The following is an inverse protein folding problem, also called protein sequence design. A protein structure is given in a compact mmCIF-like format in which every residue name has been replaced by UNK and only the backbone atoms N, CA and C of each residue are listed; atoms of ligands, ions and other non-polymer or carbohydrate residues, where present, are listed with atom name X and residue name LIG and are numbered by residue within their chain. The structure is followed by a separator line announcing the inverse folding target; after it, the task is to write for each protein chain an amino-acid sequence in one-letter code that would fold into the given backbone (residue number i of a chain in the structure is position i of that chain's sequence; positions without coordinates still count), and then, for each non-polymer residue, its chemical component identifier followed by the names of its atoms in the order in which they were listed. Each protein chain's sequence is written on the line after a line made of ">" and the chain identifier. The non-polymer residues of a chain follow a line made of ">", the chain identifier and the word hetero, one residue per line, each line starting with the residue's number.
data_IF_556907574775
#
_entry.id   IF_556907574775
#
_cell.length_a   1.000
_cell.length_b   1.000
_cell.length_c   1.000
_cell.angle_alpha   90.00
_cell.angle_beta   90.00
_cell.angle_gamma   90.00
#
_symmetry.space_group_name_H-M   'P 1'
#
loop_
_entity.id
_entity.type
_entity.pdbx_description
1 polymer ?
#
# COMPACT_ATOMS: atom_id res chain seq x y z
N UNK A 1 9.92 45.25 -18.29
CA UNK A 1 10.02 43.62 -18.19
C UNK A 1 10.69 43.14 -19.69
N UNK A 2 11.80 42.73 -20.05
CA UNK A 2 11.70 42.41 -21.59
C UNK A 2 11.05 41.17 -21.45
N UNK A 3 10.36 41.16 -23.21
CA UNK A 3 9.58 40.28 -23.78
C UNK A 3 10.04 38.80 -23.69
N UNK A 4 11.28 38.74 -23.45
CA UNK A 4 11.63 37.08 -23.11
C UNK A 4 11.34 37.03 -21.57
N UNK A 5 11.52 37.66 -20.78
CA UNK A 5 11.29 37.51 -19.61
C UNK A 5 9.70 36.66 -19.43
N UNK A 6 8.83 37.62 -20.25
CA UNK A 6 7.40 37.96 -20.25
C UNK A 6 6.87 36.35 -21.13
N UNK A 7 7.88 35.71 -21.63
CA UNK A 7 7.78 34.42 -22.06
C UNK A 7 7.56 33.50 -21.60
N UNK A 8 8.79 33.38 -20.72
CA UNK A 8 9.31 32.31 -19.67
C UNK A 8 8.14 31.87 -18.50
N UNK A 9 7.49 33.84 -18.08
CA UNK A 9 6.50 33.44 -17.19
C UNK A 9 5.30 32.63 -17.47
N UNK A 10 4.90 33.04 -18.36
CA UNK A 10 3.60 32.97 -19.06
C UNK A 10 4.01 31.01 -19.46
N UNK A 11 4.93 30.86 -19.58
CA UNK A 11 5.22 28.96 -19.87
C UNK A 11 5.12 28.38 -18.75
N UNK A 12 5.99 29.11 -17.41
CA UNK A 12 5.55 28.61 -16.28
C UNK A 12 4.51 28.34 -15.48
N UNK A 13 3.66 29.78 -15.77
CA UNK A 13 2.10 30.06 -15.69
C UNK A 13 1.23 28.74 -15.91
N UNK A 14 1.38 28.78 -17.38
CA UNK A 14 0.87 27.66 -18.06
C UNK A 14 0.88 25.93 -17.57
N UNK A 15 2.34 26.05 -17.50
CA UNK A 15 2.77 24.64 -16.25
C UNK A 15 2.19 24.28 -15.23
N UNK A 16 2.08 25.62 -14.72
CA UNK A 16 1.38 25.13 -13.14
C UNK A 16 -0.05 25.16 -13.27
N UNK A 17 -0.80 25.56 -14.15
CA UNK A 17 -1.90 25.60 -14.30
C UNK A 17 -2.07 24.09 -14.82
N UNK A 18 -1.37 23.40 -16.03
CA UNK A 18 -1.48 22.23 -16.31
C UNK A 18 -1.26 21.36 -15.33
N UNK A 19 -0.04 21.69 -14.39
CA UNK A 19 -0.18 20.35 -13.07
C UNK A 19 -1.02 20.49 -11.84
N UNK A 20 -1.81 21.83 -11.83
CA UNK A 20 -2.74 22.32 -10.95
C UNK A 20 -4.07 21.26 -11.67
N UNK A 21 -4.28 21.32 -12.45
CA UNK A 21 -5.67 20.73 -13.08
C UNK A 21 -4.83 19.44 -12.66
N UNK A 22 -4.60 18.17 -13.48
CA UNK A 22 -3.70 16.89 -13.38
C UNK A 22 -4.13 16.86 -11.64
N UNK A 23 -3.57 17.39 -11.00
CA UNK A 23 -3.80 16.93 -9.49
C UNK A 23 -4.95 17.44 -8.62
N UNK A 24 -6.07 18.64 -9.67
CA UNK A 24 -7.60 18.28 -9.21
C UNK A 24 -7.95 16.68 -9.98
N UNK A 25 -7.75 16.79 -10.95
CA UNK A 25 -8.01 15.45 -11.60
C UNK A 25 -8.27 14.19 -10.84
N UNK A 26 -6.65 13.93 -10.28
CA UNK A 26 -6.04 12.71 -9.59
C UNK A 26 -7.47 12.70 -8.20
N UNK A 27 -7.07 14.09 -7.32
CA UNK A 27 -7.99 14.34 -6.56
C UNK A 27 -9.39 13.71 -6.38
N UNK A 28 -9.97 13.69 -7.44
CA UNK A 28 -11.48 13.69 -8.37
C UNK A 28 -11.37 12.26 -8.31
N UNK A 29 -10.35 11.70 -8.97
CA UNK A 29 -10.65 10.17 -9.70
C UNK A 29 -10.51 9.14 -8.48
N UNK A 30 -9.18 9.35 -7.83
CA UNK A 30 -8.56 8.40 -6.76
C UNK A 30 -9.83 8.12 -5.69
N UNK A 31 -10.12 6.87 -5.31
CA UNK A 31 -10.79 5.84 -4.22
C UNK A 31 -9.91 7.03 -3.07
N UNK A 32 -10.86 6.67 -2.03
CA UNK A 32 -10.28 7.14 -0.31
C UNK A 32 -9.85 6.06 -0.20
N UNK A 33 -10.09 4.89 -0.53
CA UNK A 33 -9.52 3.74 -0.11
C UNK A 33 -8.51 3.57 1.04
N UNK A 34 -9.08 2.41 1.98
CA UNK A 34 -8.46 1.99 3.23
C UNK A 34 -6.56 2.23 3.18
N UNK A 35 -5.63 2.09 2.47
CA UNK A 35 -4.82 1.78 2.72
C UNK A 35 -4.21 2.78 2.95
N UNK A 36 -4.58 4.07 2.76
CA UNK A 36 -3.75 5.20 2.86
C UNK A 36 -4.00 5.62 4.32
N UNK A 37 -4.71 4.84 5.16
CA UNK A 37 -5.34 4.91 6.63
C UNK A 37 -4.33 3.72 7.13
N UNK A 38 -4.21 2.95 6.96
CA UNK A 38 -3.43 1.66 7.19
C UNK A 38 -1.41 2.52 7.30
N UNK A 39 -1.29 2.74 6.38
CA UNK A 39 -0.23 3.56 6.21
C UNK A 39 0.13 4.54 7.21
N UNK A 40 -0.78 5.31 7.38
CA UNK A 40 -0.81 6.36 7.84
C UNK A 40 -1.29 5.94 9.70
N UNK A 41 -1.50 5.61 9.98
CA UNK A 41 -1.47 4.78 11.15
C UNK A 41 -0.37 3.82 11.78
N UNK A 42 0.24 3.32 10.64
CA UNK A 42 1.71 2.52 10.63
C UNK A 42 3.09 3.48 10.86
N UNK A 43 2.48 4.70 10.38
CA UNK A 43 3.79 5.92 10.53
C UNK A 43 3.65 6.32 12.03
N UNK A 44 2.58 6.62 12.46
CA UNK A 44 1.81 7.38 13.66
C UNK A 44 1.33 6.95 14.48
N UNK A 45 2.22 5.38 15.53
CA UNK A 45 2.05 4.43 16.20
C UNK A 45 1.73 5.57 17.81
N UNK A 46 0.83 5.23 18.52
CA UNK A 46 0.36 5.73 19.59
C UNK A 46 1.45 5.81 20.63
N UNK A 47 2.56 5.11 20.44
CA UNK A 47 3.86 5.18 21.15
C UNK A 47 5.03 5.59 20.67
N UNK A 48 5.90 5.78 21.91
CA UNK A 48 7.15 6.34 21.52
C UNK A 48 8.22 6.30 20.75
N UNK A 49 8.06 4.40 20.99
CA UNK A 49 8.82 3.33 20.40
C UNK A 49 8.63 2.56 18.85
N UNK A 50 6.95 3.35 18.92
CA UNK A 50 6.46 2.95 17.42
C UNK A 50 5.98 1.59 17.42
N UNK A 51 5.77 1.00 16.62
CA UNK A 51 5.57 -0.55 16.30
C UNK A 51 6.86 -1.86 16.33
N UNK A 52 7.12 -2.74 17.00
CA UNK A 52 7.88 -3.42 17.52
C UNK A 52 7.63 -4.66 16.46
N UNK A 53 6.95 -5.05 16.20
CA UNK A 53 6.39 -6.33 15.05
C UNK A 53 5.67 -5.80 13.98
N UNK A 54 5.95 -6.14 12.56
CA UNK A 54 5.44 -5.79 11.89
C UNK A 54 5.06 -6.96 10.70
N UNK A 55 3.61 -6.93 10.60
CA UNK A 55 3.10 -8.48 9.88
C UNK A 55 3.41 -7.70 8.24
N UNK A 56 3.36 -8.53 7.65
CA UNK A 56 3.68 -8.10 5.78
C UNK A 56 2.64 -9.05 5.09
N UNK A 57 2.15 -9.14 4.04
CA UNK A 57 1.46 -9.89 3.47
C UNK A 57 0.26 -9.40 2.62
N UNK A 58 -0.51 -10.18 2.17
CA UNK A 58 -1.74 -10.07 1.30
C UNK A 58 -2.86 -10.23 1.91
N UNK A 59 -4.03 -10.77 1.56
CA UNK A 59 -5.45 -10.58 2.27
C UNK A 59 -5.19 -11.68 3.05
N UNK A 60 -4.50 -12.79 3.06
CA UNK A 60 -4.71 -13.55 4.46
C UNK A 60 -4.44 -13.48 5.49
N UNK A 61 -2.71 -12.50 5.54
CA UNK A 61 -2.48 -12.54 6.82
C UNK A 61 -2.98 -11.13 7.42
N UNK A 62 -3.71 -10.26 6.83
CA UNK A 62 -4.42 -8.93 7.03
C UNK A 62 -5.81 -9.26 7.66
N UNK A 63 -6.48 -10.26 7.54
CA UNK A 63 -7.33 -10.86 8.45
C UNK A 63 -7.56 -12.32 8.76
N UNK A 64 -6.59 -12.67 8.76
CA UNK A 64 -5.75 -13.88 9.57
C UNK A 64 -4.71 -13.36 11.08
N UNK A 65 -4.36 -12.76 10.87
CA UNK A 65 -3.06 -12.36 11.70
C UNK A 65 -3.77 -10.77 12.64
N UNK A 66 -4.02 -11.06 13.88
CA UNK A 66 -4.49 -10.47 14.82
C UNK A 66 -3.39 -10.06 15.80
N UNK A 67 -3.28 -8.45 15.36
CA UNK A 67 -1.62 -7.87 15.90
C UNK A 67 -1.80 -7.92 17.80
N UNK A 68 -3.27 -7.56 18.12
CA UNK A 68 -3.53 -7.64 19.62
C UNK A 68 -3.72 -9.12 20.15
N UNK A 69 -3.78 -9.78 19.54
CA UNK A 69 -4.10 -11.22 19.70
C UNK A 69 -2.38 -11.38 20.14
N UNK A 70 -1.42 -10.99 19.45
CA UNK A 70 -0.08 -11.38 19.63
C UNK A 70 0.44 -10.53 20.62
N UNK A 71 0.02 -9.33 20.89
CA UNK A 71 0.62 -8.61 21.79
C UNK A 71 0.01 -9.55 23.23
N UNK A 72 -1.54 -9.72 23.41
CA UNK A 72 -2.51 -10.51 24.61
C UNK A 72 -1.34 -11.89 24.99
N UNK A 73 -1.23 -12.24 23.65
CA UNK A 73 -0.25 -13.82 24.09
C UNK A 73 1.06 -13.54 24.69
N UNK A 74 1.86 -12.27 24.54
CA UNK A 74 2.85 -11.95 25.05
C UNK A 74 4.34 -12.28 23.91
N UNK A 75 3.29 -12.72 22.61
CA UNK A 75 4.18 -12.89 21.67
C UNK A 75 4.92 -11.10 20.90
N UNK A 76 4.61 -10.72 21.04
CA UNK A 76 4.90 -8.94 20.90
C UNK A 76 4.54 -7.97 21.91
N UNK A 77 5.38 -6.76 22.10
CA UNK A 77 4.88 -5.91 23.17
C UNK A 77 4.22 -4.48 22.14
N UNK A 78 3.95 -4.93 20.77
CA UNK A 78 3.29 -3.46 20.14
C UNK A 78 2.67 -3.73 18.80
N UNK A 79 2.45 -5.29 18.11
CA UNK A 79 2.63 -5.41 16.70
C UNK A 79 1.54 -4.59 15.84
N UNK A 80 1.15 -4.25 14.33
CA UNK A 80 0.95 -4.16 13.82
C UNK A 80 0.88 -5.03 12.07
N UNK A 81 -0.45 -4.69 12.03
CA UNK A 81 -0.71 -5.85 10.45
C UNK A 81 -0.91 -4.63 9.58
N UNK A 82 0.37 -4.45 8.41
CA UNK A 82 0.68 -3.91 7.82
C UNK A 82 0.06 -4.63 6.77
N UNK A 83 -0.41 -5.61 6.38
CA UNK A 83 -0.69 -6.25 4.64
C UNK A 83 -1.64 -6.07 4.08
N UNK A 84 -1.72 -5.50 3.16
CA UNK A 84 -2.49 -4.68 2.13
C UNK A 84 -2.97 -6.25 1.05
N UNK A 85 -4.55 -6.35 0.64
CA UNK A 85 -5.29 -7.31 -0.13
C UNK A 85 -4.20 -6.70 -1.27
N UNK A 86 -3.50 -8.11 -2.28
CA UNK A 86 -3.89 -7.40 -3.49
C UNK A 86 -1.91 -7.28 -3.67
N UNK A 87 -1.23 -6.80 -2.30
CA UNK A 87 -0.11 -6.54 -2.08
C UNK A 87 0.71 -7.73 -2.40
N UNK A 88 1.97 -7.28 -3.36
CA UNK A 88 3.06 -8.07 -4.05
C UNK A 88 4.30 -8.37 -3.17
N UNK A 89 4.67 -9.37 -3.40
CA UNK A 89 6.27 -9.68 -3.05
C UNK A 89 6.80 -8.27 -2.90
N UNK A 90 7.30 -7.55 -4.26
CA UNK A 90 7.58 -6.16 -4.47
C UNK A 90 7.13 -5.02 -3.53
N UNK A 91 6.04 -4.92 -3.54
CA UNK A 91 5.30 -4.06 -2.44
C UNK A 91 5.39 -3.93 -0.88
N UNK A 92 5.70 -5.61 -0.48
CA UNK A 92 5.98 -5.85 0.80
C UNK A 92 7.27 -5.60 1.45
N UNK A 93 8.49 -5.36 0.49
CA UNK A 93 9.58 -4.69 0.38
C UNK A 93 9.65 -3.27 1.12
N UNK A 94 8.62 -2.54 -0.07
CA UNK A 94 8.83 -0.94 0.31
C UNK A 94 7.91 -0.95 1.59
N UNK A 95 7.12 -1.44 1.67
CA UNK A 95 5.57 -1.09 3.04
C UNK A 95 7.16 -1.14 4.10
N UNK A 96 7.87 -2.34 4.91
CA UNK A 96 8.08 -2.65 5.44
C UNK A 96 9.14 -1.36 5.57
N UNK A 97 10.01 -0.97 4.28
CA UNK A 97 10.86 -0.07 4.42
C UNK A 97 10.78 1.17 4.97
N UNK A 98 9.27 1.67 4.41
CA UNK A 98 8.37 2.86 5.19
C UNK A 98 8.19 2.60 6.75
N UNK A 99 7.96 1.66 6.78
CA UNK A 99 7.36 1.55 8.16
C UNK A 99 8.54 1.44 9.37
N UNK A 100 9.69 1.00 8.74
CA UNK A 100 10.71 1.10 9.72
C UNK A 100 11.15 2.14 9.95
N UNK A 101 11.03 3.71 8.97
CA UNK A 101 11.48 4.92 9.48
C UNK A 101 10.54 5.37 10.72
N UNK A 102 9.93 4.78 10.58
CA UNK A 102 8.66 5.24 12.04
C UNK A 102 8.52 4.38 13.26
N UNK A 103 9.03 3.30 12.89
CA UNK A 103 8.81 2.25 14.46
C UNK A 103 10.06 1.54 14.37
N UNK A 104 10.21 0.96 15.61
CA UNK A 104 11.22 0.48 16.10
C UNK A 104 11.40 -1.01 16.10
N UNK A 105 10.96 -1.44 14.86
CA UNK A 105 11.13 -2.79 14.31
C UNK A 105 12.37 -3.91 14.67
N UNK A 106 11.40 -4.76 15.53
CA UNK A 106 12.34 -6.06 15.74
C UNK A 106 11.87 -7.20 15.43
N UNK A 107 10.97 -7.31 15.08
CA UNK A 107 10.40 -8.57 14.04
C UNK A 107 9.86 -8.51 12.89
N UNK A 108 9.91 -9.09 11.85
CA UNK A 108 8.82 -8.80 10.76
C UNK A 108 8.32 -10.63 10.68
N UNK A 109 6.44 -10.37 10.27
CA UNK A 109 5.90 -11.65 10.40
C UNK A 109 5.69 -11.46 8.53
N UNK A 110 6.22 -12.37 7.85
CA UNK A 110 5.83 -12.39 6.32
C UNK A 110 4.97 -13.64 5.65
N UNK A 111 3.64 -13.13 5.62
CA UNK A 111 2.93 -14.33 4.86
C UNK A 111 3.30 -14.35 3.50
N UNK A 112 3.73 -16.18 3.28
CA UNK A 112 3.87 -16.43 1.98
C UNK A 112 3.05 -16.33 1.20
N UNK A 113 1.82 -15.89 1.03
CA UNK A 113 0.92 -16.57 -0.09
C UNK A 113 1.31 -17.00 -1.50
N UNK A 114 1.50 -18.26 -1.68
CA UNK A 114 1.74 -18.92 -2.82
C UNK A 114 1.21 -18.32 -3.89
N UNK A 115 -0.11 -17.54 -3.97
CA UNK A 115 -0.67 -17.37 -5.26
C UNK A 115 0.33 -15.96 -5.64
N UNK A 116 1.33 -15.25 -5.02
CA UNK A 116 2.01 -14.22 -5.53
C UNK A 116 3.36 -14.75 -6.45
N UNK A 117 3.67 -16.18 -5.58
CA UNK A 117 4.45 -16.56 -6.08
C UNK A 117 5.17 -17.13 -7.39
N UNK A 118 4.06 -18.06 -7.86
CA UNK A 118 3.72 -18.65 -9.11
C UNK A 118 2.70 -18.25 -9.83
N UNK A 119 3.16 -18.14 -11.26
CA UNK A 119 1.79 -17.46 -12.08
C UNK A 119 1.13 -16.39 -12.04
N UNK A 120 1.52 -15.53 -11.31
CA UNK A 120 0.71 -14.21 -11.29
C UNK A 120 1.39 -13.41 -12.29
N UNK A 121 0.20 -13.37 -13.50
CA UNK A 121 0.73 -12.35 -14.19
C UNK A 121 1.15 -10.74 -13.90
N UNK A 122 1.92 -10.07 -14.21
CA UNK A 122 2.50 -8.83 -13.60
C UNK A 122 1.36 -7.88 -14.49
N UNK A 123 0.23 -7.46 -13.65
CA UNK A 123 -0.93 -6.57 -14.13
C UNK A 123 -0.10 -5.33 -13.96
N UNK A 124 0.46 -4.35 -14.87
CA UNK A 124 1.01 -3.21 -15.33
C UNK A 124 0.49 -2.60 -14.33
N UNK A 125 -0.84 -2.15 -13.39
CA UNK A 125 -1.34 -1.74 -13.31
C UNK A 125 -1.03 -2.14 -11.51
N UNK A 126 -0.90 -3.41 -10.99
CA UNK A 126 -0.49 -3.81 -9.77
C UNK A 126 0.62 -3.27 -9.29
N UNK A 127 1.68 -2.57 -10.07
CA UNK A 127 3.08 -2.88 -9.94
C UNK A 127 2.72 -0.95 -9.33
N UNK A 128 2.01 -0.37 -9.21
CA UNK A 128 1.56 1.01 -8.95
C UNK A 128 0.85 0.91 -7.56
N UNK A 129 0.19 -0.08 -7.18
CA UNK A 129 -0.59 0.00 -6.29
C UNK A 129 -0.42 0.47 -4.95
N UNK A 130 0.48 0.07 -4.25
CA UNK A 130 0.82 0.67 -3.34
C UNK A 130 1.79 2.37 -3.17
N UNK A 131 2.42 2.36 -4.34
CA UNK A 131 2.74 3.54 -5.18
C UNK A 131 2.50 4.87 -4.52
N UNK A 132 0.25 4.36 -5.42
CA UNK A 132 0.01 5.86 -4.83
C UNK A 132 -0.65 6.26 -3.34
N UNK A 133 -0.22 5.46 -2.68
CA UNK A 133 -0.47 5.69 -1.19
C UNK A 133 0.73 6.00 -0.53
N UNK A 134 1.97 5.40 -0.49
CA UNK A 134 3.55 6.06 -0.17
C UNK A 134 3.24 7.27 0.06
N UNK A 135 3.88 8.19 1.16
CA UNK A 135 4.20 9.50 1.68
C UNK A 135 5.23 10.02 0.65
N UNK A 136 5.37 11.08 0.96
CA UNK A 136 6.35 11.53 -0.06
C UNK A 136 7.93 11.29 0.52
N UNK A 137 8.77 10.57 0.67
CA UNK A 137 9.95 9.63 0.98
C UNK A 137 11.05 9.49 0.04
N UNK A 138 12.24 9.09 1.16
CA UNK A 138 13.29 8.20 0.06
C UNK A 138 13.07 6.86 -0.44
N UNK A 139 12.21 6.74 0.27
CA UNK A 139 11.31 5.11 0.15
C UNK A 139 10.70 5.39 -1.31
N UNK A 140 9.72 6.35 -1.33
CA UNK A 140 8.88 6.12 -2.63
C UNK A 140 9.71 6.94 -3.73
N UNK A 141 10.96 7.59 -3.85
CA UNK A 141 11.70 7.87 -4.45
C UNK A 141 12.03 6.57 -5.20
N UNK A 142 12.73 5.69 -4.34
CA UNK A 142 13.38 4.54 -4.22
C UNK A 142 12.47 3.69 -5.31
N UNK A 143 11.21 3.63 -5.11
CA UNK A 143 9.91 2.80 -5.81
C UNK A 143 10.07 3.22 -7.15
N UNK A 144 9.83 4.37 -7.35
CA UNK A 144 9.80 5.32 -8.42
C UNK A 144 10.92 4.58 -9.71
N UNK A 145 12.37 4.68 -8.99
CA UNK A 145 13.69 4.26 -9.73
C UNK A 145 13.72 3.01 -10.07
N UNK A 146 13.14 2.25 -9.07
CA UNK A 146 13.18 0.55 -9.20
C UNK A 146 12.00 0.10 -10.15
N UNK A 147 10.76 0.71 -10.25
CA UNK A 147 10.01 -0.10 -10.56
C UNK A 147 9.20 0.73 -12.18
N UNK A 148 9.08 2.37 -11.74
CA UNK A 148 7.98 3.06 -12.23
C UNK A 148 8.95 3.77 -14.27
N UNK A 149 10.34 3.82 -13.72
CA UNK A 149 11.18 4.69 -14.95
C UNK A 149 11.20 3.89 -16.04
N UNK A 150 11.09 2.47 -15.96
CA UNK A 150 11.20 1.82 -16.94
C UNK A 150 10.01 0.72 -17.58
N UNK A 151 9.00 1.11 -16.66
CA UNK A 151 7.66 1.00 -17.47
C UNK A 151 6.67 1.91 -17.98
N UNK A 152 6.16 2.60 -16.75
CA UNK A 152 5.18 3.16 -16.94
C UNK A 152 4.99 4.35 -16.13
N UNK A 153 5.50 5.33 -16.59
CA UNK A 153 6.04 6.55 -15.87
C UNK A 153 4.79 7.44 -15.90
N UNK A 154 4.01 7.36 -16.56
CA UNK A 154 2.29 8.22 -16.74
C UNK A 154 1.94 8.20 -14.87
N UNK A 155 2.22 7.05 -14.67
CA UNK A 155 1.66 6.93 -12.85
C UNK A 155 2.57 7.98 -11.80
N UNK A 156 4.20 8.35 -12.77
CA UNK A 156 4.39 9.35 -11.34
C UNK A 156 4.21 10.74 -11.48
N UNK A 157 3.47 10.94 -12.64
CA UNK A 157 2.75 12.47 -12.41
C UNK A 157 1.33 12.29 -12.72
N UNK A 158 0.65 11.49 -12.94
CA UNK A 158 -0.91 11.05 -12.58
C UNK A 158 -1.22 9.96 -11.98
N UNK A 159 -1.99 9.97 -10.71
CA UNK A 159 -2.30 8.81 -10.20
C UNK A 159 -3.42 7.79 -11.07
N UNK A 160 -4.14 9.11 -11.50
CA UNK A 160 -5.75 8.68 -12.39
C UNK A 160 -5.13 7.08 -13.59
N UNK A 161 -3.46 6.94 -13.81
CA UNK A 161 -3.40 5.59 -14.83
C UNK A 161 -3.87 4.16 -14.22
N UNK A 162 -3.25 4.64 -12.64
CA UNK A 162 -3.56 3.11 -11.42
C UNK A 162 -5.15 2.98 -11.59
N UNK A 163 -6.22 3.56 -12.06
CA UNK A 163 -7.90 3.41 -11.21
C UNK A 163 -8.59 3.67 -12.42
N UNK A 164 -9.65 2.84 -12.72
CA UNK A 164 -10.67 3.06 -13.59
C UNK A 164 -11.86 3.70 -12.94
N UNK A 165 -12.64 4.98 -12.95
CA UNK A 165 -13.40 5.55 -12.89
C UNK A 165 -14.38 6.09 -13.48
N UNK A 166 -15.38 5.82 -13.03
CA UNK A 166 -17.01 6.13 -13.11
C UNK A 166 -17.38 7.79 -12.84
N UNK A 167 -18.38 8.34 -13.74
CA UNK A 167 -18.83 9.75 -12.33
C UNK A 167 -19.45 9.51 -11.50
N UNK A 168 -20.34 8.75 -11.20
CA UNK A 168 -20.48 8.34 -9.94
C UNK A 168 -19.40 7.95 -8.92
N UNK A 169 -18.54 7.43 -9.32
CA UNK A 169 -17.46 7.37 -8.10
C UNK A 169 -16.64 8.56 -7.82
N UNK A 170 -16.69 9.41 -8.60
CA UNK A 170 -16.01 10.98 -8.45
C UNK A 170 -16.58 11.39 -7.51
N UNK A 171 -18.17 11.79 -7.62
CA UNK A 171 -18.65 12.36 -6.63
C UNK A 171 -18.62 11.69 -5.45
N UNK A 172 -18.76 10.24 -5.40
CA UNK A 172 -18.25 9.32 -3.56
C UNK A 172 -17.46 9.96 -3.37
N UNK A 173 -16.43 10.05 -4.17
CA UNK A 173 -14.98 10.12 -3.64
C UNK A 173 -14.55 11.22 -3.22
N UNK A 174 -15.21 12.50 -4.19
CA UNK A 174 -15.04 14.64 -3.02
C UNK A 174 -16.04 14.25 -2.33
N UNK A 175 -17.45 13.62 -1.98
CA UNK A 175 -17.91 13.75 -0.90
C UNK A 175 -17.35 13.01 0.32
N UNK A 176 -16.77 11.70 0.09
CA UNK A 176 -15.79 11.16 1.01
C UNK A 176 -14.70 11.85 1.93
N UNK A 177 -13.93 12.30 0.51
CA UNK A 177 -12.51 13.54 0.70
C UNK A 177 -13.03 14.69 1.18
N UNK A 178 -14.49 15.45 1.51
CA UNK A 178 -14.58 16.33 1.69
C UNK A 178 -15.22 16.36 3.63
N UNK A 179 -14.89 15.14 4.30
CA UNK A 179 -15.51 14.95 5.52
C UNK A 179 -14.26 15.04 6.64
N UNK A 180 -14.51 15.29 7.92
CA UNK A 180 -13.68 15.44 8.46
C UNK A 180 -12.89 14.37 9.11
N UNK A 181 -13.48 12.89 9.09
CA UNK A 181 -13.05 11.54 9.23
C UNK A 181 -11.87 11.58 8.09
N UNK A 182 -12.03 11.81 6.84
CA UNK A 182 -11.31 11.73 5.41
C UNK A 182 -9.75 13.01 6.10
N UNK A 183 -10.06 14.10 6.32
CA UNK A 183 -8.93 14.61 7.01
C UNK A 183 -8.18 14.33 7.73
N UNK A 184 -8.94 13.44 8.69
CA UNK A 184 -7.92 13.38 10.18
C UNK A 184 -7.66 11.82 10.02
N UNK A 185 -7.40 10.98 9.08
CA UNK A 185 -7.12 9.89 8.76
C UNK A 185 -8.12 8.87 9.86
N UNK A 186 -9.16 9.10 10.45
CA UNK A 186 -10.39 8.50 10.89
C UNK A 186 -10.58 7.03 10.27
N UNK A 187 -10.67 5.89 10.75
CA UNK A 187 -11.03 4.66 9.90
C UNK A 187 -12.52 4.88 9.53
N UNK A 188 -13.47 5.89 10.33
CA UNK A 188 -14.75 6.24 9.88
C UNK A 188 -14.99 6.58 8.38
N UNK A 189 -13.87 6.94 7.54
CA UNK A 189 -13.68 7.74 6.29
C UNK A 189 -14.16 5.98 4.99
N UNK A 190 -13.08 4.85 5.88
CA UNK A 190 -12.90 3.91 5.02
C UNK A 190 -14.28 3.39 5.12
N UNK A 191 -15.02 2.75 4.33
CA UNK A 191 -16.09 2.31 3.68
C UNK A 191 -15.54 0.20 3.97
N UNK A 192 -16.68 -0.02 4.70
CA UNK A 192 -16.58 -1.25 5.24
C UNK A 192 -16.45 -1.90 3.61
N UNK A 193 -16.85 -2.01 2.15
CA UNK A 193 -16.53 -2.82 1.24
C UNK A 193 -15.41 -2.70 0.31
N UNK A 194 -14.43 -1.56 0.59
CA UNK A 194 -13.06 -1.58 0.40
C UNK A 194 -12.46 -2.50 0.99
N UNK A 195 -12.91 -2.75 2.92
CA UNK A 195 -11.48 -3.52 3.13
C UNK A 195 -11.81 -5.00 3.62
N UNK A 196 -13.41 -5.30 2.89
CA UNK A 196 -13.74 -6.81 3.02
C UNK A 196 -14.38 -7.07 4.83
N UNK A 197 -14.24 -6.11 5.39
CA UNK A 197 -14.88 -6.39 6.65
C UNK A 197 -14.80 -5.27 7.63
N UNK A 198 -15.18 -5.53 9.17
CA UNK A 198 -14.88 -4.48 10.03
C UNK A 198 -13.62 -4.05 10.33
N UNK A 199 -12.65 -2.95 10.36
CA UNK A 199 -11.61 -2.95 11.08
C UNK A 199 -12.05 -3.12 12.56
N UNK A 200 -10.91 -3.54 13.16
CA UNK A 200 -11.04 -3.78 14.82
C UNK A 200 -9.79 -3.30 15.33
N UNK A 201 -8.06 -3.29 14.77
CA UNK A 201 -7.38 -2.62 15.57
C UNK A 201 -6.09 -2.45 14.77
N UNK A 202 -5.04 -2.40 14.99
CA UNK A 202 -3.74 -2.27 14.46
C UNK A 202 -3.48 -2.44 12.88
N UNK A 203 -4.18 -1.98 12.15
CA UNK A 203 -4.39 -2.71 11.04
C UNK A 203 -5.15 -4.09 9.83
N UNK A 204 -5.64 -4.79 11.60
CA UNK A 204 -6.35 -5.82 11.58
C UNK A 204 -8.39 -5.73 10.94
N UNK A 205 -8.11 -6.18 9.79
CA UNK A 205 -9.98 -6.64 9.41
C UNK A 205 -10.65 -7.65 9.54
N UNK A 206 -11.47 -8.12 10.45
CA UNK A 206 -12.03 -9.31 10.99
C UNK A 206 -12.86 -9.50 10.02
N UNK A 207 -13.01 -10.74 9.62
CA UNK A 207 -13.93 -11.49 8.37
C UNK A 207 -14.30 -12.62 8.79
N UNK A 208 -15.72 -12.54 8.73
CA UNK A 208 -16.64 -13.65 9.17
C UNK A 208 -16.99 -14.57 7.71
N UNK A 209 -16.32 -15.29 7.57
CA UNK A 209 -16.22 -16.11 6.41
C UNK A 209 -16.62 -17.91 7.06
N UNK A 210 -17.34 -18.03 6.44
CA UNK A 210 -17.53 -19.70 6.75
C UNK A 210 -17.63 -20.05 5.15
N UNK A 211 -16.28 -21.32 5.34
CA UNK A 211 -15.92 -21.81 3.85
C UNK A 211 -16.79 -22.50 3.79
N UNK A 212 -18.41 -22.85 3.48
CA UNK A 212 -18.91 -23.92 3.37
C UNK A 212 -18.58 -25.31 2.24
N UNK A 213 -17.83 -24.90 1.41
CA UNK A 213 -17.24 -26.57 1.01
C UNK A 213 -15.54 -25.70 0.42
N UNK A 214 -14.31 -26.68 0.50
CA UNK A 214 -13.36 -26.38 -0.51
C UNK A 214 -14.10 -26.76 -1.85
N UNK A 215 -13.62 -26.11 -3.29
CA UNK A 215 -13.76 -26.18 -4.58
C UNK A 215 -12.47 -26.27 -4.97
N UNK A 216 -12.30 -27.91 -5.45
CA UNK A 216 -11.04 -28.47 -5.90
C UNK A 216 -10.15 -27.29 -7.08
N UNK A 217 -10.99 -26.87 -7.78
CA UNK A 217 -10.61 -25.98 -8.92
C UNK A 217 -9.56 -24.22 -8.51
N UNK A 218 -9.98 -24.60 -6.85
CA UNK A 218 -9.43 -23.15 -6.07
C UNK A 218 -8.02 -23.49 -5.69
N UNK A 219 -7.76 -25.39 -5.55
CA UNK A 219 -6.48 -25.70 -5.35
C UNK A 219 -5.64 -25.06 -6.08
N UNK A 220 -4.74 -24.01 -6.59
CA UNK A 220 -3.84 -23.96 -7.14
C UNK A 220 -2.61 -25.10 -7.24
N UNK A 221 -2.01 -25.60 -7.89
CA UNK A 221 -0.92 -26.59 -8.27
C UNK A 221 0.54 -25.74 -7.67
N UNK A 222 1.24 -26.02 -6.51
CA UNK A 222 2.92 -25.37 -6.19
C UNK A 222 3.70 -26.57 -7.00
N UNK A 223 3.94 -25.08 -8.16
CA UNK A 223 5.62 -25.38 -9.09
C UNK A 223 6.57 -24.68 -8.91
N UNK A 224 7.32 -25.61 -7.99
CA UNK A 224 8.60 -24.54 -7.99
C UNK A 224 9.33 -24.07 -9.25
N UNK A 225 9.22 -24.36 -10.40
CA UNK A 225 9.21 -24.10 -11.87
C UNK A 225 9.16 -22.90 -12.30
N UNK A 226 7.50 -22.42 -11.60
CA UNK A 226 6.69 -21.55 -11.82
C UNK A 226 6.98 -19.93 -11.17
N UNK A 227 7.71 -20.31 -10.38
CA UNK A 227 8.22 -18.89 -9.60
C UNK A 227 9.09 -17.96 -10.44
N UNK A 228 8.39 -16.92 -10.29
CA UNK A 228 9.23 -15.69 -10.97
C UNK A 228 10.55 -15.23 -10.31
N UNK A 229 11.50 -15.31 -11.24
CA UNK A 229 12.73 -14.63 -10.92
C UNK A 229 13.01 -13.46 -10.42
N UNK A 230 11.80 -12.34 -10.30
CA UNK A 230 11.70 -10.92 -9.94
C UNK A 230 10.86 -11.11 -8.66
N UNK A 231 9.92 -12.68 -8.09
CA UNK A 231 9.49 -12.44 -7.01
C UNK A 231 10.29 -12.57 -6.04
N UNK A 232 11.42 -13.76 -6.15
CA UNK A 232 12.18 -14.06 -5.89
C UNK A 232 13.34 -12.92 -5.45
N UNK A 233 13.64 -12.33 -5.98
CA UNK A 233 14.65 -11.09 -6.17
C UNK A 233 14.03 -10.16 -5.30
N UNK A 234 12.35 -9.81 -4.99
CA UNK A 234 11.97 -9.12 -4.47
C UNK A 234 11.90 -9.47 -2.57
N UNK A 235 11.63 -10.98 -2.36
CA UNK A 235 11.85 -11.69 -1.47
C UNK A 235 13.57 -11.37 -0.71
N UNK A 236 14.23 -12.12 -1.75
CA UNK A 236 15.80 -11.80 -1.15
C UNK A 236 15.94 -10.53 -0.37
N UNK A 237 15.53 -9.22 -1.45
CA UNK A 237 15.67 -8.08 -0.81
C UNK A 237 15.33 -7.64 0.56
N UNK A 238 14.11 -8.46 0.54
CA UNK A 238 13.42 -7.83 1.74
C UNK A 238 14.07 -8.75 3.21
N UNK A 239 14.57 -9.99 2.96
CA UNK A 239 15.07 -10.74 4.01
C UNK A 239 16.57 -10.52 4.13
N UNK A 240 17.41 -10.01 2.93
CA UNK A 240 18.43 -9.50 3.16
C UNK A 240 18.26 -7.87 4.19
N UNK A 241 17.41 -7.09 3.24
CA UNK A 241 16.78 -5.91 4.65
C UNK A 241 16.94 -6.09 5.86
N UNK A 242 15.86 -7.45 6.42
CA UNK A 242 15.88 -7.60 7.64
C UNK A 242 17.20 -8.05 8.47
N UNK A 243 17.72 -8.40 7.82
CA UNK A 243 19.46 -9.14 7.68
C UNK A 243 20.48 -8.06 8.13
N UNK A 244 19.97 -7.04 7.33
CA UNK A 244 20.81 -5.67 7.81
C UNK A 244 20.68 -4.82 8.64
N UNK A 245 18.98 -4.61 9.04
CA UNK A 245 18.50 -3.88 9.98
C UNK A 245 18.78 -4.59 11.31
N UNK A 246 18.80 -5.96 11.91
CA UNK A 246 19.19 -6.92 12.76
C UNK A 246 17.67 -7.60 13.03
N UNK A 247 16.69 -7.68 12.14
CA UNK A 247 15.19 -8.00 12.51
C UNK A 247 15.69 -9.47 12.71
N UNK A 248 14.30 -10.17 13.03
CA UNK A 248 14.43 -11.32 13.47
C UNK A 248 13.00 -11.82 12.55
#
# INVERSE_FOLDING_TARGET
>A
MSNKILKYVRAVVFIAIVVGLVKCMDHAMMPSGYIRYIIHEADNADTDEGYDNIIIGASHARSAINPVKLDEAGASDNAFNLAIPGETVTDSYYLLMESDRHNNVKRVIYDLDYQYWCNYAEREFEDCFIYTWLPFSNVKLKYIADNLLTKDFRTVYSKRWAYETSPSSIMNNLKVKSSAAYRNYSMDAVEIHDAGGPYVAKGFFYRDMKLDSLVPSDIVAWDENGISEKVLDSFEKTAQYCKTVSYT
#
